data_IF_035907114958
#
_entry.id   IF_035907114958
#
_cell.length_a   1.000
_cell.length_b   1.000
_cell.length_c   1.000
_cell.angle_alpha   90.00
_cell.angle_beta   90.00
_cell.angle_gamma   90.00
#
_symmetry.space_group_name_H-M   'P 1'
#
loop_
_entity.id
_entity.type
_entity.pdbx_description
1 polymer ?
#
# COMPACT_ATOMS: atom_id res chain seq x y z
N UNK A 1 44.65 -74.37 28.24
CA UNK A 1 44.06 -73.64 27.68
C UNK A 1 44.28 -73.77 26.20
N UNK A 2 43.20 -73.21 25.31
CA UNK A 2 42.93 -74.00 24.01
C UNK A 2 42.18 -72.86 23.07
N UNK A 3 43.22 -72.24 22.19
CA UNK A 3 42.93 -71.93 20.26
C UNK A 3 41.96 -70.80 20.90
N UNK A 4 41.94 -69.66 19.50
CA UNK A 4 42.24 -69.39 18.75
C UNK A 4 41.86 -68.41 17.61
N UNK A 5 43.05 -68.09 16.32
CA UNK A 5 42.61 -67.73 15.31
C UNK A 5 41.45 -66.39 14.98
N UNK A 6 42.46 -65.57 13.76
CA UNK A 6 41.49 -64.57 13.35
C UNK A 6 40.28 -64.53 12.59
N UNK A 7 39.51 -63.53 11.76
CA UNK A 7 39.41 -62.86 10.71
C UNK A 7 38.65 -61.51 10.86
N UNK A 8 38.30 -60.76 9.62
CA UNK A 8 38.48 -59.46 8.88
C UNK A 8 37.37 -58.98 9.12
N UNK A 9 36.75 -57.47 9.24
CA UNK A 9 36.05 -56.79 8.26
C UNK A 9 35.73 -55.81 8.61
N UNK A 10 36.09 -54.42 7.40
CA UNK A 10 34.70 -53.33 7.27
C UNK A 10 35.10 -52.25 7.55
N UNK A 11 35.17 -51.22 7.01
CA UNK A 11 35.21 -50.10 6.86
C UNK A 11 33.79 -49.06 7.36
N UNK A 12 33.82 -48.09 7.75
CA UNK A 12 32.75 -47.10 7.49
C UNK A 12 31.80 -46.72 8.53
N UNK A 13 31.97 -45.16 9.41
CA UNK A 13 30.72 -44.84 9.75
C UNK A 13 30.81 -43.64 9.83
N UNK A 14 30.55 -42.78 8.25
CA UNK A 14 30.13 -41.79 8.31
C UNK A 14 28.58 -41.48 9.02
N UNK A 15 28.62 -40.63 9.92
CA UNK A 15 27.31 -39.96 10.26
C UNK A 15 26.80 -39.15 8.83
N UNK A 16 25.98 -39.89 7.83
CA UNK A 16 25.50 -39.35 7.31
C UNK A 16 23.90 -38.82 7.60
N UNK A 17 24.48 -37.14 8.22
CA UNK A 17 22.92 -36.70 7.81
C UNK A 17 22.41 -36.57 6.55
N UNK A 18 21.54 -37.39 6.77
CA UNK A 18 20.66 -37.32 5.33
C UNK A 18 20.01 -36.49 5.32
N UNK A 19 20.17 -34.90 5.51
CA UNK A 19 19.60 -33.93 4.63
C UNK A 19 18.66 -34.16 3.48
N UNK A 20 17.70 -34.47 3.34
CA UNK A 20 16.89 -35.17 1.72
C UNK A 20 17.28 -34.11 0.62
N UNK A 21 17.71 -34.08 -0.17
CA UNK A 21 17.46 -33.09 -1.45
C UNK A 21 16.67 -32.09 -1.13
N UNK A 22 15.41 -32.33 -0.94
CA UNK A 22 14.06 -32.06 -0.83
C UNK A 22 13.54 -31.16 0.00
N UNK A 23 14.55 -31.13 1.08
CA UNK A 23 14.43 -29.65 2.24
C UNK A 23 15.11 -28.91 1.81
N UNK A 24 16.53 -28.83 0.94
CA UNK A 24 16.74 -27.37 0.35
C UNK A 24 17.06 -27.03 -0.52
N UNK A 25 15.88 -27.80 -1.75
CA UNK A 25 15.43 -27.50 -2.79
C UNK A 25 13.76 -27.25 -2.24
N UNK A 26 13.26 -27.12 -1.31
CA UNK A 26 11.88 -26.69 -0.99
C UNK A 26 12.22 -25.35 -0.49
N UNK A 27 13.22 -25.12 0.82
CA UNK A 27 13.73 -24.01 0.95
C UNK A 27 14.72 -22.95 -0.06
N UNK A 28 15.16 -23.85 -0.49
CA UNK A 28 15.71 -22.81 -2.25
C UNK A 28 14.35 -21.94 -2.81
N UNK A 29 13.58 -23.21 -2.85
CA UNK A 29 12.30 -22.79 -3.66
C UNK A 29 11.23 -21.17 -3.07
N UNK A 30 11.20 -21.73 -1.71
CA UNK A 30 10.31 -20.61 -1.18
C UNK A 30 11.35 -19.76 -1.02
N UNK A 31 12.97 -19.50 -1.06
CA UNK A 31 13.38 -18.45 -0.99
C UNK A 31 13.82 -17.76 -2.28
N UNK A 32 13.53 -18.50 -3.39
CA UNK A 32 13.58 -17.79 -4.69
C UNK A 32 12.49 -16.96 -4.89
N UNK A 33 11.31 -17.68 -4.18
CA UNK A 33 9.84 -16.86 -4.56
C UNK A 33 9.30 -15.46 -3.63
N UNK A 34 10.23 -15.57 -2.51
CA UNK A 34 10.71 -13.93 -1.89
C UNK A 34 11.39 -13.28 -2.52
N UNK A 35 12.48 -13.73 -3.32
CA UNK A 35 12.84 -12.37 -4.65
C UNK A 35 12.23 -11.96 -5.85
N UNK A 36 11.24 -12.75 -6.05
CA UNK A 36 10.26 -12.71 -7.48
C UNK A 36 8.97 -11.45 -6.56
N UNK A 37 8.97 -10.97 -5.29
CA UNK A 37 8.16 -9.99 -4.81
C UNK A 37 8.31 -8.00 -5.42
N UNK A 38 7.92 -7.97 -6.52
CA UNK A 38 7.81 -6.71 -6.53
C UNK A 38 7.16 -5.23 -6.10
N UNK A 39 7.76 -4.63 -5.61
CA UNK A 39 7.00 -3.13 -4.90
C UNK A 39 6.76 -2.38 -6.09
N UNK A 40 5.24 -2.04 -6.03
CA UNK A 40 4.89 -1.63 -6.90
C UNK A 40 4.18 0.19 -6.58
N UNK A 41 3.48 0.03 -5.45
CA UNK A 41 3.36 1.50 -4.46
C UNK A 41 4.31 1.42 -3.27
N UNK A 42 4.44 2.58 -2.53
CA UNK A 42 5.02 3.07 -1.56
C UNK A 42 4.75 4.16 -0.85
N UNK A 43 3.53 4.57 -0.19
CA UNK A 43 3.12 5.84 -0.16
C UNK A 43 3.23 5.97 1.62
N UNK A 44 3.98 7.12 2.00
CA UNK A 44 3.89 7.19 3.35
C UNK A 44 3.04 8.58 3.62
N UNK A 45 2.47 8.55 4.35
CA UNK A 45 1.26 9.80 4.96
C UNK A 45 1.81 10.13 6.80
N UNK A 46 2.40 11.34 6.41
CA UNK A 46 2.90 12.03 7.88
C UNK A 46 1.80 11.80 9.08
N UNK A 47 0.58 12.31 8.82
CA UNK A 47 -0.21 12.79 9.10
C UNK A 47 -1.59 12.72 8.57
N UNK A 48 -2.70 11.51 8.86
CA UNK A 48 -4.11 11.85 8.50
C UNK A 48 -4.50 12.93 8.36
N UNK A 49 -4.87 13.45 7.10
CA UNK A 49 -6.09 14.96 7.47
C UNK A 49 -7.46 14.16 8.44
N UNK A 50 -7.82 15.19 8.64
CA UNK A 50 -9.23 14.63 9.61
C UNK A 50 -10.43 13.80 8.31
N UNK A 51 -11.02 14.55 7.39
CA UNK A 51 -11.45 14.07 6.30
C UNK A 51 -10.96 12.46 5.41
N UNK A 52 -9.73 12.25 5.25
CA UNK A 52 -8.66 11.20 4.73
C UNK A 52 -8.96 10.29 5.90
N UNK A 53 -8.50 10.33 7.05
CA UNK A 53 -9.03 9.60 8.57
C UNK A 53 -10.56 9.70 8.70
N UNK A 54 -10.83 9.73 8.41
CA UNK A 54 -12.47 9.09 8.34
C UNK A 54 -13.35 8.78 7.49
N UNK A 55 -12.88 8.88 6.44
CA UNK A 55 -12.77 8.26 5.02
C UNK A 55 -12.01 6.63 5.22
N UNK A 56 -10.77 6.95 4.98
CA UNK A 56 -10.16 5.59 5.10
C UNK A 56 -11.35 5.03 6.68
N UNK A 57 -11.21 5.31 7.70
CA UNK A 57 -12.40 4.87 8.65
C UNK A 57 -13.48 3.85 8.22
N UNK A 58 -14.05 4.41 7.22
CA UNK A 58 -15.23 4.29 6.33
C UNK A 58 -15.11 3.11 5.52
N UNK A 59 -13.92 2.93 4.73
CA UNK A 59 -13.35 1.89 4.32
C UNK A 59 -13.22 0.98 4.34
N UNK A 60 -12.28 0.74 5.99
CA UNK A 60 -11.57 0.46 6.40
C UNK A 60 -11.98 -1.15 6.51
N UNK A 61 -11.49 -2.20 6.46
CA UNK A 61 -12.33 -3.70 7.15
C UNK A 61 -10.96 -4.26 8.44
N UNK A 62 -10.09 -3.98 8.53
CA UNK A 62 -9.31 -3.82 10.10
C UNK A 62 -9.71 -2.79 10.87
N UNK A 63 -8.27 -2.23 11.82
CA UNK A 63 -8.17 -1.13 12.45
C UNK A 63 -8.60 -0.32 11.78
N UNK A 64 -9.45 0.90 12.52
CA UNK A 64 -9.84 2.03 12.05
C UNK A 64 -8.87 3.08 12.18
N UNK A 65 -8.06 4.32 11.79
CA UNK A 65 -7.06 5.58 11.76
C UNK A 65 -7.86 6.12 12.42
N UNK A 66 -7.07 7.07 13.03
CA UNK A 66 -7.61 8.56 13.42
C UNK A 66 -7.06 9.72 13.02
N UNK A 67 -7.72 10.86 13.02
CA UNK A 67 -6.90 11.54 12.44
C UNK A 67 -5.34 11.79 13.25
N UNK A 68 -4.52 12.41 12.71
CA UNK A 68 -3.36 12.55 13.41
C UNK A 68 -2.41 11.04 12.90
N UNK A 69 -3.32 10.20 12.73
CA UNK A 69 -2.24 8.72 12.91
C UNK A 69 -1.53 8.73 11.43
N UNK A 70 0.15 8.61 11.77
CA UNK A 70 0.49 7.92 10.07
C UNK A 70 0.00 6.67 9.95
N UNK A 71 0.05 6.49 8.07
CA UNK A 71 0.08 5.12 7.66
C UNK A 71 0.87 5.41 6.29
N UNK A 72 0.88 3.54 5.86
CA UNK A 72 1.67 3.27 5.37
C UNK A 72 0.44 2.27 4.64
N UNK A 73 0.69 2.83 3.26
CA UNK A 73 0.27 2.27 1.80
C UNK A 73 1.05 1.66 1.16
N UNK A 74 1.31 -0.15 1.17
CA UNK A 74 2.06 -0.81 0.18
C UNK A 74 1.00 -1.38 -0.49
N UNK A 75 1.86 -1.78 -2.00
CA UNK A 75 1.18 -2.72 -3.10
C UNK A 75 2.54 -3.36 -3.81
N UNK A 76 2.02 -5.04 -3.82
CA UNK A 76 3.32 -5.48 -4.11
C UNK A 76 2.30 -6.26 -4.78
N UNK A 77 3.28 -7.00 -6.43
CA UNK A 77 2.25 -8.17 -6.94
C UNK A 77 3.83 -9.46 -6.92
N UNK A 78 3.66 -10.53 -7.11
CA UNK A 78 2.10 -10.75 -7.60
C UNK A 78 1.58 -10.72 -6.30
N UNK A 79 -0.53 -10.28 -6.44
CA UNK A 79 -1.11 -10.22 -5.25
C UNK A 79 -1.32 -10.74 -4.12
N UNK A 80 -0.89 -12.45 -4.29
CA UNK A 80 -1.01 -13.08 -2.79
C UNK A 80 0.54 -13.08 -2.14
N UNK A 81 1.01 -11.71 -1.95
CA UNK A 81 2.54 -11.85 -1.39
C UNK A 81 2.23 -10.59 -0.89
N UNK A 82 1.15 -10.34 -0.44
CA UNK A 82 0.72 -9.23 0.13
C UNK A 82 0.65 -10.01 1.70
N UNK A 83 -0.29 -11.60 1.81
CA UNK A 83 -0.02 -12.04 3.25
C UNK A 83 1.29 -12.50 3.65
N UNK A 84 1.87 -12.19 3.25
CA UNK A 84 3.88 -12.66 3.00
C UNK A 84 4.12 -10.92 3.93
N UNK A 85 4.01 -9.98 3.26
CA UNK A 85 4.11 -8.66 3.70
C UNK A 85 3.56 -8.12 4.53
N UNK A 86 2.40 -8.44 4.96
CA UNK A 86 1.43 -8.33 6.44
C UNK A 86 1.74 -8.66 7.63
N UNK A 87 2.35 -10.05 7.47
CA UNK A 87 2.70 -11.22 8.71
C UNK A 87 4.43 -10.02 9.21
N UNK A 88 5.09 -9.82 8.43
CA UNK A 88 6.50 -8.93 8.17
C UNK A 88 6.19 -7.93 9.29
N UNK A 89 5.38 -6.89 8.07
CA UNK A 89 4.90 -6.16 8.93
C UNK A 89 4.95 -5.99 10.29
N UNK A 90 3.37 -6.83 10.93
CA UNK A 90 2.47 -6.96 12.04
C UNK A 90 3.72 -7.59 13.10
N UNK A 91 4.60 -7.94 13.06
CA UNK A 91 5.63 -8.79 13.72
C UNK A 91 6.75 -7.68 13.73
N UNK A 92 7.26 -7.09 12.90
CA UNK A 92 8.01 -6.05 12.99
C UNK A 92 8.07 -4.88 14.27
N UNK A 93 6.52 -4.23 14.50
CA UNK A 93 6.33 -3.05 15.08
C UNK A 93 4.99 -2.96 15.99
N UNK A 94 4.30 -2.54 16.77
CA UNK A 94 3.08 -2.16 16.87
C UNK A 94 2.32 -1.82 15.93
N UNK A 95 2.32 -1.62 14.67
CA UNK A 95 1.57 -1.07 14.13
C UNK A 95 0.32 -2.28 13.96
N UNK A 96 -0.88 -1.30 13.67
CA UNK A 96 -2.18 -2.02 13.30
C UNK A 96 -2.63 -2.13 11.84
N UNK A 97 -2.96 -3.16 11.27
CA UNK A 97 -3.71 -3.56 10.08
C UNK A 97 -4.96 -2.78 10.04
N UNK A 98 -5.34 -2.39 8.80
CA UNK A 98 -5.90 -1.19 8.47
C UNK A 98 -7.28 -1.95 7.34
N UNK A 99 -6.68 -1.84 6.23
CA UNK A 99 -7.03 -2.95 5.31
C UNK A 99 -5.43 -3.67 4.50
N UNK A 100 -6.31 -4.76 3.93
CA UNK A 100 -5.03 -5.70 3.32
C UNK A 100 -6.37 -6.68 2.24
N UNK A 101 -6.32 -6.31 0.75
CA UNK A 101 -6.39 -6.78 -0.63
C UNK A 101 -5.71 -7.60 -1.69
N UNK A 102 -6.42 -8.71 -1.72
CA UNK A 102 -5.80 -9.46 -2.77
C UNK A 102 -6.54 -9.29 -3.90
N UNK A 103 -5.91 -9.00 -4.99
CA UNK A 103 -6.61 -8.70 -6.40
C UNK A 103 -5.62 -9.86 -7.09
N UNK A 104 -5.83 -10.71 -8.57
CA UNK A 104 -5.26 -11.54 -9.17
C UNK A 104 -3.52 -10.92 -9.75
N UNK A 105 -3.84 -9.55 -9.74
CA UNK A 105 -2.39 -9.36 -10.48
C UNK A 105 -1.41 -8.51 -9.25
N UNK A 106 -2.12 -7.65 -8.08
CA UNK A 106 -1.27 -7.25 -6.94
C UNK A 106 -2.18 -7.01 -5.62
N UNK A 107 -1.39 -7.07 -4.76
CA UNK A 107 -2.10 -6.51 -3.49
C UNK A 107 -1.57 -6.33 -2.53
N UNK A 108 -2.44 -4.95 -1.96
CA UNK A 108 -2.52 -4.00 -1.31
C UNK A 108 -2.59 -3.71 0.19
N UNK A 109 -2.17 -3.28 1.17
CA UNK A 109 -2.54 -3.01 2.42
C UNK A 109 -1.90 -1.70 3.25
N UNK A 110 -3.15 -1.45 4.28
CA UNK A 110 -2.72 0.03 4.80
C UNK A 110 -2.55 -0.50 6.38
N UNK A 111 -1.25 0.27 7.01
CA UNK A 111 -0.69 -0.07 8.34
C UNK A 111 -1.11 1.32 8.87
N UNK A 112 -1.40 1.60 9.80
CA UNK A 112 -1.55 2.93 10.95
C UNK A 112 -1.00 2.74 11.85
N UNK A 113 -0.66 3.81 12.49
CA UNK A 113 0.40 3.76 13.86
C UNK A 113 0.09 5.49 14.32
N UNK A 114 0.01 5.90 15.93
CA UNK A 114 0.06 7.31 16.10
C UNK A 114 2.11 7.75 15.62
N UNK A 115 2.53 6.98 16.10
CA UNK A 115 4.30 7.41 16.00
C UNK A 115 4.62 6.96 14.71
N UNK A 116 5.07 7.93 13.70
CA UNK A 116 5.88 7.62 12.41
C UNK A 116 6.44 6.61 12.54
N UNK A 117 7.62 6.92 13.96
CA UNK A 117 8.65 5.58 13.58
C UNK A 117 8.48 4.18 13.48
N UNK A 118 7.23 4.08 13.98
CA UNK A 118 6.24 2.07 14.35
C UNK A 118 6.12 2.05 12.73
N UNK A 119 5.29 2.98 11.67
CA UNK A 119 4.97 3.00 10.64
C UNK A 119 6.36 2.60 9.79
N UNK A 120 7.34 3.51 9.72
CA UNK A 120 8.39 3.65 9.09
C UNK A 120 9.19 2.40 9.02
N UNK A 121 9.52 2.47 10.54
CA UNK A 121 10.13 0.25 10.71
C UNK A 121 9.78 -0.41 10.19
N UNK A 122 8.29 -0.55 10.59
CA UNK A 122 7.86 -1.67 10.03
C UNK A 122 7.90 -1.70 8.51
N UNK A 123 7.68 -0.47 7.63
CA UNK A 123 8.15 -0.22 6.64
C UNK A 123 9.04 -0.89 5.58
N UNK A 124 9.94 -0.27 6.18
CA UNK A 124 11.77 -0.78 6.22
C UNK A 124 12.45 -2.53 6.17
N UNK A 125 11.37 -2.43 7.26
CA UNK A 125 12.00 -4.33 7.79
C UNK A 125 11.25 -5.10 6.18
N UNK A 126 10.01 -4.44 6.07
CA UNK A 126 9.13 -5.40 4.79
C UNK A 126 10.60 -4.87 3.66
N UNK A 127 10.25 -3.87 3.49
CA UNK A 127 11.44 -3.63 1.80
C UNK A 127 12.89 -4.65 2.11
N UNK A 128 13.45 -4.38 3.49
CA UNK A 128 14.58 -5.09 3.23
C UNK A 128 14.01 -6.69 3.19
N UNK A 129 13.16 -7.71 3.57
CA UNK A 129 12.73 -8.71 3.71
C UNK A 129 12.27 -9.13 2.30
N UNK A 130 11.69 -8.22 1.45
CA UNK A 130 11.49 -8.40 0.10
C UNK A 130 13.05 -8.40 -1.04
N UNK A 131 13.72 -7.75 -0.27
CA UNK A 131 14.55 -7.43 -1.08
C UNK A 131 14.72 -6.19 -2.07
N UNK A 132 14.16 -5.04 -1.66
CA UNK A 132 13.60 -4.09 -2.35
C UNK A 132 13.75 -2.61 -1.57
N UNK A 133 13.57 -1.50 -2.39
CA UNK A 133 13.52 -0.12 -1.64
C UNK A 133 12.79 0.77 -2.07
N UNK A 134 12.40 1.70 -1.17
CA UNK A 134 11.35 2.78 -1.56
C UNK A 134 11.98 3.46 -3.73
N UNK A 135 12.52 3.89 -3.69
CA UNK A 135 12.82 3.99 -4.96
C UNK A 135 12.86 3.26 -6.21
N UNK A 136 12.79 2.00 -6.22
CA UNK A 136 12.59 0.61 -6.91
C UNK A 136 10.80 0.98 -6.97
N UNK A 137 9.94 1.80 -6.37
CA UNK A 137 8.80 1.81 -6.73
C UNK A 137 8.20 2.45 -8.15
N UNK A 138 7.20 1.62 -8.65
CA UNK A 138 6.78 2.19 -9.57
C UNK A 138 6.17 3.97 -9.72
N UNK A 139 6.96 4.33 -10.66
CA UNK A 139 6.56 6.09 -10.66
C UNK A 139 4.74 6.33 -10.83
N UNK A 140 4.11 7.20 -10.55
CA UNK A 140 3.21 7.37 -10.43
C UNK A 140 3.01 7.95 -11.93
N UNK A 141 1.72 7.42 -12.96
CA UNK A 141 1.05 7.94 -13.99
C UNK A 141 0.23 8.74 -13.86
N UNK A 142 -0.21 9.51 -14.43
CA UNK A 142 -1.48 10.50 -14.12
C UNK A 142 -2.28 9.95 -15.24
N UNK A 143 -3.22 9.54 -15.78
CA UNK A 143 -4.08 9.25 -16.91
C UNK A 143 -5.16 10.32 -16.68
N UNK A 144 -5.39 10.97 -15.93
CA UNK A 144 -6.46 11.95 -16.31
C UNK A 144 -6.19 13.08 -15.16
N UNK A 145 -6.72 14.22 -15.27
CA UNK A 145 -6.72 15.06 -14.14
C UNK A 145 -7.86 16.38 -15.00
N UNK A 146 -8.68 16.85 -13.76
CA UNK A 146 -9.65 17.67 -14.18
C UNK A 146 -10.40 18.62 -13.26
N UNK A 147 -10.89 19.87 -13.45
CA UNK A 147 -12.02 20.84 -12.57
C UNK A 147 -12.69 20.96 -13.43
N UNK A 148 -14.19 20.32 -12.95
CA UNK A 148 -15.05 20.67 -13.31
C UNK A 148 -16.37 21.29 -12.46
N UNK A 149 -16.42 23.12 -13.44
CA UNK A 149 -16.93 24.25 -12.68
C UNK A 149 -18.10 23.66 -12.18
N UNK A 150 -19.15 24.14 -11.55
CA UNK A 150 -20.93 24.59 -11.64
C UNK A 150 -21.48 23.33 -11.73
N UNK A 151 -21.56 22.00 -10.65
CA UNK A 151 -21.96 20.65 -11.19
C UNK A 151 -23.41 20.67 -11.32
N UNK A 152 -23.67 20.17 -12.13
CA UNK A 152 -25.14 20.39 -12.49
C UNK A 152 -25.93 19.27 -11.44
N UNK A 153 -27.09 19.53 -10.91
CA UNK A 153 -28.26 18.72 -10.14
C UNK A 153 -27.88 17.02 -10.23
N UNK A 154 -28.06 17.05 -11.76
CA UNK A 154 -28.28 15.27 -11.68
C UNK A 154 -27.27 14.85 -11.57
N UNK A 155 -25.64 15.16 -12.66
CA UNK A 155 -24.67 14.80 -12.26
C UNK A 155 -24.51 14.78 -10.39
N UNK A 156 -24.74 15.66 -9.67
CA UNK A 156 -24.44 15.65 -8.49
C UNK A 156 -25.08 14.21 -7.79
N UNK A 157 -26.35 14.27 -8.48
CA UNK A 157 -27.00 12.80 -7.80
C UNK A 157 -26.54 11.57 -7.86
N UNK A 158 -26.22 11.30 -9.66
CA UNK A 158 -24.91 10.31 -9.35
C UNK A 158 -24.12 9.79 -8.94
N UNK A 159 -22.66 11.08 -8.52
CA UNK A 159 -22.03 11.16 -7.72
C UNK A 159 -22.40 10.42 -6.57
N UNK A 160 -23.54 10.92 -6.04
CA UNK A 160 -23.65 10.60 -4.81
C UNK A 160 -24.50 9.33 -4.54
N UNK A 161 -24.37 8.77 -5.41
CA UNK A 161 -25.11 7.45 -5.35
C UNK A 161 -24.69 6.62 -5.66
N UNK A 162 -23.65 6.85 -6.78
CA UNK A 162 -22.51 5.19 -7.73
C UNK A 162 -21.32 5.04 -6.39
N UNK A 163 -21.77 4.64 -4.78
CA UNK A 163 -20.73 3.92 -4.51
C UNK A 163 -19.47 4.84 -3.53
N UNK A 164 -20.21 6.02 -3.15
CA UNK A 164 -19.61 6.95 -2.65
C UNK A 164 -19.53 6.45 -1.35
N UNK A 165 -17.73 6.79 -0.53
CA UNK A 165 -17.55 6.34 0.60
C UNK A 165 -17.23 7.86 1.78
N UNK A 166 -16.75 8.94 0.65
CA UNK A 166 -17.12 10.06 1.48
C UNK A 166 -17.93 10.98 2.04
N UNK A 167 -17.51 12.14 1.51
CA UNK A 167 -18.95 13.33 1.84
C UNK A 167 -19.50 14.07 0.48
N UNK A 168 -21.05 13.81 0.58
CA UNK A 168 -21.77 14.41 -0.55
C UNK A 168 -21.11 15.62 -1.35
N UNK A 169 -21.29 15.80 -2.64
CA UNK A 169 -21.31 17.03 -3.46
C UNK A 169 -22.81 17.57 -3.57
N UNK A 170 -22.51 18.67 -4.03
CA UNK A 170 -23.69 19.33 -3.97
C UNK A 170 -23.52 20.39 -6.06
N UNK A 171 -24.86 20.42 -5.97
CA UNK A 171 -25.05 21.23 -7.56
C UNK A 171 -24.30 22.66 -7.53
N UNK A 172 -23.57 23.03 -8.25
CA UNK A 172 -22.52 24.42 -8.19
C UNK A 172 -21.70 24.02 -7.31
N UNK A 173 -21.00 23.10 -6.70
CA UNK A 173 -19.60 23.01 -6.67
C UNK A 173 -19.41 22.70 -7.95
N UNK A 174 -17.80 23.31 -7.45
CA UNK A 174 -16.54 22.83 -8.31
C UNK A 174 -16.09 21.43 -8.13
N UNK A 175 -15.64 20.57 -9.08
CA UNK A 175 -15.23 19.21 -8.83
C UNK A 175 -13.51 19.07 -9.53
N UNK A 176 -13.10 18.47 -8.30
CA UNK A 176 -11.60 17.67 -8.67
C UNK A 176 -11.90 16.32 -9.08
N UNK A 177 -11.81 16.08 -9.93
CA UNK A 177 -11.27 14.61 -10.42
C UNK A 177 -9.89 14.21 -10.70
N UNK A 178 -9.15 12.69 -10.27
CA UNK A 178 -8.06 12.22 -10.92
C UNK A 178 -7.66 10.90 -10.74
N UNK A 179 -7.08 10.77 -11.68
CA UNK A 179 -7.06 9.37 -11.86
C UNK A 179 -5.22 9.32 -12.05
N UNK A 180 -5.00 7.97 -11.57
CA UNK A 180 -3.08 7.63 -11.18
C UNK A 180 -3.08 6.08 -11.60
N UNK A 181 -1.97 5.93 -11.84
CA UNK A 181 -1.54 4.17 -12.32
C UNK A 181 -0.09 4.35 -11.13
N UNK A 182 0.14 3.74 -10.59
CA UNK A 182 -0.32 2.42 -9.65
C UNK A 182 -1.32 3.57 -8.77
N UNK A 183 -2.46 2.75 -8.57
CA UNK A 183 -3.68 3.57 -8.01
C UNK A 183 -3.55 3.84 -6.21
N UNK A 184 -2.81 3.35 -5.51
CA UNK A 184 -2.42 3.99 -4.23
C UNK A 184 -1.90 5.38 -3.97
N UNK A 185 -1.57 5.66 -5.33
CA UNK A 185 -0.89 7.35 -5.23
C UNK A 185 -2.38 8.38 -4.61
N UNK A 186 -3.01 8.04 -4.76
CA UNK A 186 -3.92 8.76 -4.66
C UNK A 186 -4.00 9.16 -3.37
N UNK A 187 -3.93 8.54 -2.58
CA UNK A 187 -3.95 8.65 -1.06
C UNK A 187 -3.31 10.01 -0.67
N UNK A 188 -1.85 10.29 -1.15
CA UNK A 188 -0.93 11.15 -0.94
C UNK A 188 -1.64 12.70 -1.58
N UNK A 189 -1.86 12.27 -2.63
CA UNK A 189 -2.67 13.49 -3.48
C UNK A 189 -3.63 13.78 -2.37
N UNK A 190 -4.79 12.81 -2.39
CA UNK A 190 -5.73 13.34 -1.33
C UNK A 190 -5.15 14.00 0.08
N UNK A 191 -4.16 13.65 0.99
CA UNK A 191 -4.15 13.88 1.88
C UNK A 191 -3.42 15.89 2.00
N UNK A 192 -2.40 15.70 0.65
CA UNK A 192 -2.00 16.81 0.49
C UNK A 192 -2.73 17.55 -0.60
N UNK A 193 -4.19 17.55 -0.80
CA UNK A 193 -5.32 18.26 -1.25
C UNK A 193 -5.68 19.09 -0.04
N UNK A 194 -6.43 18.30 1.00
CA UNK A 194 -6.60 18.55 2.44
C UNK A 194 -5.97 19.23 2.97
N UNK A 195 -4.93 18.80 3.12
CA UNK A 195 -3.77 20.30 3.66
C UNK A 195 -3.54 21.41 3.28
N UNK A 196 -3.42 21.57 1.93
CA UNK A 196 -3.41 22.50 0.53
C UNK A 196 -4.73 23.41 1.07
N UNK A 197 -6.16 23.14 1.26
CA UNK A 197 -7.13 23.83 1.01
C UNK A 197 -8.54 23.36 1.54
N UNK A 198 -9.92 23.64 2.24
CA UNK A 198 -10.34 23.71 2.76
C UNK A 198 -11.93 23.40 1.64
N UNK A 199 -11.20 21.89 1.08
CA UNK A 199 -12.58 21.33 0.30
C UNK A 199 -13.24 19.99 1.13
N UNK A 200 -14.15 19.20 0.46
CA UNK A 200 -14.85 18.21 0.65
C UNK A 200 -14.28 17.13 -0.28
N UNK A 201 -14.04 15.68 0.90
CA UNK A 201 -13.49 14.50 0.07
C UNK A 201 -15.04 13.67 0.07
N UNK A 202 -15.29 13.32 -1.67
CA UNK A 202 -15.65 12.98 -2.51
C UNK A 202 -15.69 10.96 -2.24
N UNK A 203 -14.55 10.84 -2.76
CA UNK A 203 -14.35 9.51 -2.71
C UNK A 203 -12.76 9.33 -3.50
N UNK A 204 -11.91 8.25 -2.53
CA UNK A 204 -10.54 8.46 -2.49
C UNK A 204 -10.76 6.72 -2.75
N UNK A 205 -10.48 6.46 -4.18
CA UNK A 205 -10.53 4.74 -4.22
C UNK A 205 -9.02 4.25 -4.44
N UNK A 206 -8.31 3.72 -3.58
CA UNK A 206 -6.97 3.57 -3.61
C UNK A 206 -6.68 1.80 -4.07
N UNK A 207 -7.33 1.24 -4.37
CA UNK A 207 -7.54 -0.48 -4.85
C UNK A 207 -7.85 -0.22 -6.23
N UNK A 208 -7.32 -1.31 -7.07
CA UNK A 208 -7.62 -1.73 -8.03
C UNK A 208 -6.04 -1.47 -8.84
N UNK A 209 -6.32 -1.31 -10.62
CA UNK A 209 -5.03 -0.65 -11.42
C UNK A 209 -5.02 0.57 -11.56
N UNK A 210 -6.17 1.14 -11.16
CA UNK A 210 -6.73 2.52 -11.41
C UNK A 210 -6.88 3.29 -10.17
N UNK A 211 -6.48 4.35 -9.32
CA UNK A 211 -6.85 5.27 -8.42
C UNK A 211 -7.43 6.15 -9.01
N UNK A 212 -8.38 6.87 -8.09
CA UNK A 212 -9.52 7.39 -8.37
C UNK A 212 -10.03 8.39 -7.34
N UNK A 213 -9.16 10.15 -7.83
CA UNK A 213 -9.79 11.14 -6.08
C UNK A 213 -11.01 11.72 -6.56
N UNK A 214 -11.79 11.81 -6.08
CA UNK A 214 -12.40 12.88 -6.27
C UNK A 214 -12.86 14.18 -5.08
N UNK A 215 -12.75 15.24 -5.09
CA UNK A 215 -12.57 16.55 -3.90
C UNK A 215 -13.87 17.74 -4.61
N UNK A 216 -14.58 18.09 -3.83
CA UNK A 216 -16.00 19.26 -4.08
C UNK A 216 -15.30 20.60 -3.58
N UNK A 217 -15.66 21.49 -3.67
CA UNK A 217 -15.74 22.76 -3.25
C UNK A 217 -16.12 24.18 -4.01
N UNK A 218 -15.28 25.23 -3.25
CA UNK A 218 -16.02 26.26 -3.82
C UNK A 218 -14.44 26.31 -4.88
N UNK A 219 -15.08 27.08 -6.25
CA UNK A 219 -13.71 26.91 -7.32
C UNK A 219 -12.35 27.14 -6.84
N UNK A 220 -11.75 28.36 -6.13
CA UNK A 220 -10.47 28.11 -5.73
C UNK A 220 -9.65 27.48 -4.54
N UNK A 221 -11.09 27.13 -3.91
CA UNK A 221 -10.29 26.18 -3.26
C UNK A 221 -9.97 24.72 -3.14
N UNK A 222 -11.04 24.92 -4.84
CA UNK A 222 -10.73 23.65 -5.72
C UNK A 222 -9.46 23.08 -6.49
N UNK A 223 -9.20 24.51 -7.07
CA UNK A 223 -8.12 24.70 -7.80
C UNK A 223 -6.81 24.96 -6.70
N UNK A 224 -6.53 25.20 -5.88
CA UNK A 224 -5.53 25.21 -4.63
C UNK A 224 -5.44 23.51 -4.07
N UNK A 225 -6.60 22.68 -3.92
CA UNK A 225 -6.41 21.52 -3.47
C UNK A 225 -5.82 20.53 -5.18
N UNK A 226 -6.42 20.73 -5.64
CA UNK A 226 -5.70 20.48 -7.62
C UNK A 226 -4.44 20.26 -7.68
N UNK A 227 -4.12 21.82 -7.65
CA UNK A 227 -2.29 22.27 -7.84
C UNK A 227 -1.90 20.97 -6.59
N UNK A 228 -2.25 21.23 -5.00
CA UNK A 228 -1.03 20.54 -4.07
C UNK A 228 -1.29 19.08 -4.33
N UNK A 229 -2.53 18.30 -4.99
CA UNK A 229 -2.04 17.02 -5.13
C UNK A 229 -1.38 16.53 -6.42
N UNK A 230 -1.04 17.15 -7.70
CA UNK A 230 -0.38 17.80 -8.52
C UNK A 230 1.20 17.62 -7.71
N UNK A 231 1.41 18.30 -6.88
CA UNK A 231 2.50 18.78 -6.55
C UNK A 231 3.08 17.42 -5.75
N UNK A 232 2.24 16.66 -4.98
CA UNK A 232 2.62 15.64 -4.18
C UNK A 232 3.07 14.54 -4.81
N UNK A 233 2.51 14.37 -6.12
CA UNK A 233 2.61 13.01 -7.02
C UNK A 233 4.20 13.71 -7.99
N UNK A 234 4.03 14.66 -8.24
CA UNK A 234 5.75 14.82 -9.07
C UNK A 234 6.75 15.26 -8.04
N UNK A 235 6.65 15.63 -6.58
CA UNK A 235 7.81 15.16 -5.36
C UNK A 235 7.83 13.62 -5.41
N UNK A 236 6.51 12.78 -5.40
CA UNK A 236 7.03 11.23 -5.37
C UNK A 236 7.76 10.91 -6.79
N UNK A 237 7.28 11.36 -7.59
CA UNK A 237 8.11 10.84 -9.24
C UNK A 237 9.27 11.01 -9.00
N UNK A 238 10.14 12.44 -8.06
CA UNK A 238 11.22 12.77 -8.48
C UNK A 238 11.82 11.92 -7.64
N UNK A 239 11.19 11.31 -6.18
CA UNK A 239 12.31 10.27 -5.47
C UNK A 239 12.17 8.98 -6.30
N UNK A 240 11.30 8.16 -6.85
CA UNK A 240 11.26 6.99 -7.30
C UNK A 240 12.29 7.40 -8.49
N UNK A 241 13.25 5.87 -9.07
CA UNK A 241 14.43 5.75 -9.45
C UNK A 241 14.31 4.82 -10.81
#
# INVERSE_FOLDING_TARGET
MVTGTQLDSGSSGASCVITTDSEGSRLARQSSQVQSIELRTYVFLDSLQPQLAAYMGTVSQGFLPIPGDACLWLEVSPGMAVHRVTDIALKASTVRLGQMIVERAFGSLALYHRDQSNVLHSGDVVLEAIGSRVEQRSRCEVSWTEIIRAITPDHAVLINRQNRRGSMIQAGMSMFILETEPAGYVLIAANEAEKGSNITVVDVKAVGAFGRLTLAGREGDVEEAAAAAMRAINHINNSAS
#
